data_IF_061021812469
#
_entry.id   IF_061021812469
#
_cell.length_a   1.000
_cell.length_b   1.000
_cell.length_c   1.000
_cell.angle_alpha   90.00
_cell.angle_beta   90.00
_cell.angle_gamma   90.00
#
_symmetry.space_group_name_H-M   'P 1'
#
loop_
_entity.id
_entity.type
_entity.pdbx_description
1 polymer ?
#
# COMPACT_ATOMS: atom_id res chain seq x y z
N UNK A 1 3.89 -45.43 0.81
CA UNK A 1 4.88 -45.21 1.65
C UNK A 1 6.04 -43.76 0.93
N UNK A 2 6.11 -43.13 2.16
CA UNK A 2 7.01 -41.61 2.21
C UNK A 2 8.21 -41.91 0.12
N UNK A 3 8.24 -41.17 -0.40
CA UNK A 3 9.01 -40.96 -1.53
C UNK A 3 10.70 -40.43 -0.84
N UNK A 4 11.30 -41.15 -1.02
CA UNK A 4 12.43 -40.51 -1.22
C UNK A 4 13.41 -39.83 -1.51
N UNK A 5 13.41 -38.80 -1.78
CA UNK A 5 14.03 -37.91 -3.32
C UNK A 5 15.65 -38.04 -3.05
N UNK A 6 15.95 -38.71 -4.25
CA UNK A 6 18.14 -38.37 -3.87
C UNK A 6 18.20 -37.31 -4.24
N UNK A 7 19.30 -36.95 -3.53
CA UNK A 7 20.14 -35.43 -3.51
C UNK A 7 21.40 -36.14 -3.68
N UNK A 8 21.97 -35.33 -5.13
CA UNK A 8 23.68 -35.87 -5.02
C UNK A 8 24.07 -34.45 -4.51
N UNK A 9 24.89 -34.05 -3.49
CA UNK A 9 25.76 -33.26 -2.73
C UNK A 9 27.47 -33.63 -3.38
N UNK A 10 28.20 -32.27 -3.68
CA UNK A 10 29.39 -32.66 -4.11
C UNK A 10 30.27 -33.19 -2.51
N UNK A 11 31.82 -33.86 -2.88
CA UNK A 11 32.27 -34.41 -2.07
C UNK A 11 32.62 -33.13 -0.65
N UNK A 12 32.57 -32.05 -1.04
CA UNK A 12 32.81 -30.56 -0.43
C UNK A 12 31.69 -30.21 0.46
N UNK A 13 30.48 -30.26 0.12
CA UNK A 13 29.20 -30.32 0.50
C UNK A 13 28.38 -30.94 1.47
N UNK A 14 29.35 -32.84 1.26
CA UNK A 14 29.11 -33.56 1.95
C UNK A 14 29.50 -33.48 3.26
N UNK A 15 31.25 -33.66 3.09
CA UNK A 15 32.08 -32.82 4.50
C UNK A 15 31.51 -31.99 5.45
N UNK A 16 30.89 -30.88 4.75
CA UNK A 16 30.60 -29.69 5.62
C UNK A 16 29.06 -29.58 6.16
N UNK A 17 28.10 -30.82 5.71
CA UNK A 17 27.21 -30.95 6.37
C UNK A 17 27.75 -32.06 7.13
N UNK A 18 28.67 -32.83 7.00
CA UNK A 18 29.44 -34.09 8.24
C UNK A 18 29.88 -33.28 9.78
N UNK A 19 30.67 -31.99 9.28
CA UNK A 19 31.14 -30.82 9.86
C UNK A 19 29.52 -30.30 10.93
N UNK A 20 29.13 -30.32 10.17
CA UNK A 20 27.73 -29.63 10.73
C UNK A 20 26.80 -29.84 11.46
N UNK A 21 26.43 -31.47 11.09
CA UNK A 21 26.19 -32.37 11.71
C UNK A 21 26.59 -32.89 13.13
N UNK A 22 28.07 -32.94 12.85
CA UNK A 22 29.13 -33.07 14.33
C UNK A 22 29.32 -31.71 15.26
N UNK A 23 28.99 -30.33 15.11
CA UNK A 23 29.08 -29.30 15.64
C UNK A 23 28.04 -29.31 16.30
N UNK A 24 27.00 -29.84 15.80
CA UNK A 24 25.25 -29.77 16.39
C UNK A 24 24.79 -30.73 17.31
N UNK A 25 25.47 -31.79 17.54
CA UNK A 25 25.51 -33.11 17.95
C UNK A 25 24.27 -33.95 17.53
N UNK A 26 24.53 -33.79 16.27
CA UNK A 26 23.27 -34.71 15.54
C UNK A 26 23.94 -36.03 15.44
N UNK A 27 23.45 -37.48 15.56
CA UNK A 27 23.96 -37.97 15.11
C UNK A 27 24.14 -39.15 13.79
N UNK A 28 22.74 -38.38 13.10
CA UNK A 28 22.66 -38.57 12.00
C UNK A 28 22.42 -37.38 10.97
N UNK A 29 23.29 -37.48 10.33
CA UNK A 29 23.39 -36.46 8.91
C UNK A 29 21.95 -36.03 8.60
N UNK A 30 21.30 -37.24 8.36
CA UNK A 30 20.41 -36.80 7.48
C UNK A 30 18.94 -36.11 8.21
N UNK A 31 19.15 -36.64 9.60
CA UNK A 31 18.30 -35.54 11.02
C UNK A 31 18.70 -34.49 10.72
N UNK A 32 19.64 -33.93 10.91
CA UNK A 32 20.88 -32.66 10.48
C UNK A 32 20.26 -31.71 9.93
N UNK A 33 20.20 -32.42 8.28
CA UNK A 33 19.88 -31.81 6.85
C UNK A 33 18.66 -31.78 6.88
N UNK A 34 17.60 -32.81 7.33
CA UNK A 34 16.46 -32.37 7.53
C UNK A 34 15.86 -31.56 8.15
N UNK A 35 16.29 -31.27 9.69
CA UNK A 35 15.80 -30.22 10.64
C UNK A 35 16.40 -28.72 10.11
N UNK A 36 17.58 -28.71 9.48
CA UNK A 36 18.23 -27.40 8.62
C UNK A 36 16.89 -26.71 7.82
N UNK A 37 17.01 -27.75 6.77
CA UNK A 37 15.87 -27.59 5.36
C UNK A 37 14.81 -26.94 6.27
N UNK A 38 14.04 -27.54 7.21
CA UNK A 38 12.53 -27.11 7.74
C UNK A 38 13.10 -25.94 8.26
N UNK A 39 13.79 -25.61 9.08
CA UNK A 39 14.27 -24.57 9.77
C UNK A 39 14.25 -22.54 8.58
N UNK A 40 14.78 -23.04 7.69
CA UNK A 40 15.22 -22.48 6.49
C UNK A 40 13.96 -22.14 5.72
N UNK A 41 13.00 -22.57 5.80
CA UNK A 41 11.55 -22.72 5.10
C UNK A 41 10.51 -21.67 6.41
N UNK A 42 10.97 -22.17 7.24
CA UNK A 42 9.87 -21.11 8.82
C UNK A 42 10.93 -19.71 8.82
N UNK A 43 12.35 -19.68 8.57
CA UNK A 43 12.64 -18.41 8.62
C UNK A 43 12.20 -17.42 7.43
N UNK A 44 12.51 -18.40 6.11
CA UNK A 44 11.91 -17.58 4.83
C UNK A 44 10.26 -16.69 5.22
N UNK A 45 9.36 -18.10 5.36
CA UNK A 45 8.05 -17.59 6.09
C UNK A 45 7.77 -16.43 6.63
N UNK A 46 8.75 -16.56 7.84
CA UNK A 46 8.58 -15.67 8.99
C UNK A 46 8.78 -14.09 8.44
N UNK A 47 9.58 -14.19 7.54
CA UNK A 47 10.44 -13.27 7.35
C UNK A 47 9.47 -12.21 6.23
N UNK A 48 8.73 -12.99 5.26
CA UNK A 48 7.76 -12.10 4.16
C UNK A 48 6.68 -11.98 4.68
N UNK A 49 6.42 -12.85 5.83
CA UNK A 49 4.99 -12.59 6.76
C UNK A 49 5.19 -10.81 7.30
N UNK A 50 6.18 -10.48 8.09
CA UNK A 50 6.43 -9.27 8.88
C UNK A 50 6.70 -8.30 7.63
N UNK A 51 7.52 -8.34 6.44
CA UNK A 51 7.58 -7.65 5.33
C UNK A 51 6.31 -7.48 4.81
N UNK A 52 4.86 -8.62 4.42
CA UNK A 52 4.08 -8.26 4.57
C UNK A 52 2.97 -7.57 5.31
N UNK A 53 3.18 -7.81 6.40
CA UNK A 53 2.34 -6.81 7.74
C UNK A 53 2.82 -5.31 7.66
N UNK A 54 4.00 -5.15 7.82
CA UNK A 54 4.61 -3.72 7.68
C UNK A 54 4.17 -3.05 6.21
N UNK A 55 4.23 -4.00 5.09
CA UNK A 55 3.62 -2.90 3.79
C UNK A 55 2.42 -2.81 3.67
N UNK A 56 0.80 -3.89 4.52
CA UNK A 56 -0.14 -3.48 4.63
C UNK A 56 -0.51 -2.33 5.86
N UNK A 57 0.11 -2.32 6.78
CA UNK A 57 0.14 -0.73 8.16
C UNK A 57 0.56 0.10 7.32
N UNK A 58 1.71 0.26 6.26
CA UNK A 58 1.88 1.80 5.54
C UNK A 58 0.54 2.06 4.37
N UNK A 59 -0.08 0.55 3.83
CA UNK A 59 -1.19 0.90 2.82
C UNK A 59 -2.13 1.56 3.64
N UNK A 60 -2.69 1.10 5.14
CA UNK A 60 -3.66 1.42 5.56
C UNK A 60 -3.34 3.04 5.61
N UNK A 61 -1.83 3.40 6.73
CA UNK A 61 -1.83 4.73 7.14
C UNK A 61 -2.33 5.79 5.79
N UNK A 62 -1.94 5.10 4.70
CA UNK A 62 -1.93 5.77 3.34
C UNK A 62 -3.15 6.45 2.86
N UNK A 63 -4.00 5.17 3.10
CA UNK A 63 -5.67 5.36 3.05
C UNK A 63 -5.83 5.96 3.81
N UNK A 64 -5.81 6.08 5.23
CA UNK A 64 -6.58 7.39 6.42
C UNK A 64 -6.12 8.52 5.85
N UNK A 65 -4.94 8.63 5.32
CA UNK A 65 -4.46 9.91 5.22
C UNK A 65 -4.59 10.44 3.59
N UNK A 66 -5.80 9.84 3.04
CA UNK A 66 -5.83 9.78 1.48
C UNK A 66 -7.70 10.30 2.07
N UNK A 67 -8.45 9.37 2.61
CA UNK A 67 -9.43 9.81 3.19
C UNK A 67 -10.09 11.43 4.03
N UNK A 68 -8.75 11.47 4.95
CA UNK A 68 -9.01 12.81 5.52
C UNK A 68 -8.51 13.77 4.71
N UNK A 69 -7.70 13.96 4.13
CA UNK A 69 -7.53 14.65 2.91
C UNK A 69 -8.79 14.46 1.85
N UNK A 70 -9.69 14.16 1.16
CA UNK A 70 -10.61 13.96 0.86
C UNK A 70 -12.13 14.66 1.82
N UNK A 71 -11.74 14.14 3.22
CA UNK A 71 -12.64 15.18 3.76
C UNK A 71 -12.43 16.57 3.71
N UNK A 72 -11.16 16.61 3.88
CA UNK A 72 -11.12 18.56 3.70
C UNK A 72 -11.05 19.15 2.48
N UNK A 73 -11.12 18.59 1.40
CA UNK A 73 -11.53 19.04 0.12
C UNK A 73 -12.67 19.16 0.09
N UNK A 74 -13.48 17.70 0.58
CA UNK A 74 -15.21 18.13 0.02
C UNK A 74 -15.61 19.27 1.02
N UNK A 75 -15.36 19.20 2.38
CA UNK A 75 -15.43 20.47 3.17
C UNK A 75 -14.95 21.82 2.64
N UNK A 76 -14.13 22.07 2.17
CA UNK A 76 -13.99 23.18 1.56
C UNK A 76 -14.59 23.61 0.32
N UNK A 77 -15.31 22.78 -0.80
CA UNK A 77 -15.95 22.55 -1.65
C UNK A 77 -17.44 22.58 -1.25
N UNK A 78 -17.81 22.16 -0.22
CA UNK A 78 -19.19 22.97 0.64
C UNK A 78 -19.10 24.38 0.90
N UNK A 79 -18.53 24.68 1.67
CA UNK A 79 -18.04 25.71 2.23
C UNK A 79 -17.83 27.14 1.10
N UNK A 80 -17.27 26.79 -0.26
CA UNK A 80 -17.23 27.28 -1.39
C UNK A 80 -18.24 27.49 -1.90
N UNK A 81 -19.07 26.63 -2.52
CA UNK A 81 -20.71 26.48 -3.06
C UNK A 81 -21.40 27.04 -2.05
N UNK A 82 -21.41 26.82 -0.27
CA UNK A 82 -22.21 27.81 0.38
C UNK A 82 -21.84 29.24 0.12
N UNK A 83 -20.69 30.10 0.22
CA UNK A 83 -20.43 31.35 -0.02
C UNK A 83 -20.70 32.27 -1.18
N UNK A 84 -20.80 31.11 -2.51
CA UNK A 84 -21.16 31.27 -3.37
C UNK A 84 -22.61 31.38 -3.42
N UNK A 85 -23.43 30.53 -3.25
CA UNK A 85 -25.06 30.78 -2.87
C UNK A 85 -25.39 31.68 -2.31
N UNK A 86 -24.47 32.10 -1.19
CA UNK A 86 -24.91 33.39 -0.04
C UNK A 86 -24.52 34.85 -1.37
N UNK A 87 -23.75 34.86 -1.74
CA UNK A 87 -23.53 36.49 -3.00
C UNK A 87 -23.80 35.84 -4.03
N UNK A 88 -24.87 34.98 -4.44
CA UNK A 88 -25.03 35.07 -5.71
C UNK A 88 -26.36 34.92 -6.19
N UNK A 89 -27.22 35.71 -7.04
CA UNK A 89 -28.12 35.75 -7.87
C UNK A 89 -28.99 34.24 -8.30
N UNK A 90 -30.12 33.99 -7.75
CA UNK A 90 -31.00 32.85 -8.28
C UNK A 90 -30.54 32.20 -9.49
N UNK A 91 -30.66 33.37 -10.49
CA UNK A 91 -29.97 32.60 -11.86
C UNK A 91 -28.82 32.43 -12.05
N UNK A 92 -28.07 32.65 -11.18
CA UNK A 92 -26.25 32.07 -11.20
C UNK A 92 -26.52 30.57 -10.40
N UNK A 93 -27.06 30.81 -9.15
CA UNK A 93 -27.57 29.39 -8.54
C UNK A 93 -28.37 27.84 -9.43
N UNK A 94 -29.09 28.43 -10.54
CA UNK A 94 -29.59 27.43 -11.27
C UNK A 94 -28.65 27.13 -12.44
N UNK A 95 -27.71 27.91 -12.60
CA UNK A 95 -26.82 27.67 -13.62
C UNK A 95 -25.61 26.73 -13.12
N UNK A 96 -25.27 26.82 -11.89
CA UNK A 96 -24.63 26.08 -11.62
C UNK A 96 -24.88 25.08 -11.29
N UNK A 97 -26.24 24.89 -10.58
CA UNK A 97 -26.82 23.55 -10.04
C UNK A 97 -27.25 22.79 -11.34
N UNK A 98 -27.11 23.24 -12.99
CA UNK A 98 -27.19 22.40 -13.75
C UNK A 98 -25.81 21.80 -14.23
N UNK A 99 -24.73 22.64 -14.31
CA UNK A 99 -23.40 22.20 -14.70
C UNK A 99 -23.05 20.66 -13.35
N UNK A 100 -23.30 21.23 -12.36
CA UNK A 100 -23.03 20.37 -11.52
C UNK A 100 -23.43 19.21 -11.60
N UNK A 101 -24.45 19.20 -12.19
CA UNK A 101 -25.75 17.73 -12.20
C UNK A 101 -25.18 16.78 -13.90
N UNK A 102 -24.28 17.75 -14.71
CA UNK A 102 -23.83 17.23 -15.84
C UNK A 102 -22.09 16.36 -15.14
N UNK A 103 -22.03 16.97 -14.63
CA UNK A 103 -20.55 16.47 -13.89
C UNK A 103 -20.62 15.48 -12.87
N UNK A 104 -20.14 14.36 -13.53
CA UNK A 104 -20.95 13.26 -12.50
C UNK A 104 -19.58 12.67 -11.40
N UNK A 105 -18.21 13.49 -11.62
CA UNK A 105 -17.62 13.14 -10.59
C UNK A 105 -16.92 14.79 -9.76
N UNK A 106 -17.03 14.21 -8.75
CA UNK A 106 -16.08 15.74 -7.37
C UNK A 106 -15.10 15.91 -7.44
N UNK A 107 -14.05 15.34 -8.31
CA UNK A 107 -12.79 15.84 -9.11
C UNK A 107 -12.73 16.74 -9.88
N UNK A 108 -13.71 16.93 -10.49
CA UNK A 108 -13.56 17.77 -12.15
C UNK A 108 -14.21 18.98 -11.77
N UNK A 109 -15.15 19.25 -10.80
CA UNK A 109 -15.99 20.52 -10.68
C UNK A 109 -15.29 21.40 -10.30
N UNK A 110 -14.16 21.44 -9.38
CA UNK A 110 -12.82 22.86 -8.83
C UNK A 110 -12.66 23.36 -10.77
N UNK A 111 -12.27 22.38 -11.24
CA UNK A 111 -11.43 22.77 -12.84
C UNK A 111 -12.64 23.21 -13.57
N UNK A 112 -13.60 22.87 -13.83
CA UNK A 112 -14.88 22.79 -14.65
C UNK A 112 -15.41 24.16 -14.26
N UNK A 113 -15.96 24.63 -13.15
CA UNK A 113 -16.33 25.90 -12.50
C UNK A 113 -15.71 26.72 -11.97
N UNK A 114 -14.61 26.97 -11.64
CA UNK A 114 -13.56 27.66 -10.85
C UNK A 114 -12.46 27.57 -11.56
N UNK A 115 -11.83 27.62 -12.41
CA UNK A 115 -10.64 27.02 -13.46
C UNK A 115 -9.55 28.13 -12.25
N UNK A 116 -9.87 29.14 -12.64
CA UNK A 116 -9.19 30.27 -11.61
C UNK A 116 -8.72 29.91 -10.23
N UNK A 117 -9.84 29.44 -9.17
CA UNK A 117 -9.16 29.02 -8.44
C UNK A 117 -8.57 27.42 -8.02
N UNK A 118 -9.25 26.42 -8.95
CA UNK A 118 -8.26 25.36 -9.70
C UNK A 118 -6.48 25.71 -9.42
N UNK A 119 -6.25 26.83 -10.56
CA UNK A 119 -5.09 27.18 -10.75
C UNK A 119 -4.36 27.90 -9.55
N UNK A 120 -4.92 28.58 -8.67
CA UNK A 120 -4.98 28.80 -7.53
C UNK A 120 -4.47 27.92 -6.51
N UNK A 121 -5.36 26.74 -6.90
CA UNK A 121 -5.24 25.74 -5.66
C UNK A 121 -3.90 24.95 -6.04
N UNK A 122 -3.70 24.85 -7.14
CA UNK A 122 -2.90 24.17 -7.71
C UNK A 122 -1.23 24.82 -7.53
N UNK A 123 -0.95 26.36 -7.87
CA UNK A 123 0.26 26.99 -6.83
C UNK A 123 0.08 27.19 -5.96
N UNK A 124 -0.64 26.89 -5.11
CA UNK A 124 -0.74 26.75 -3.58
C UNK A 124 -0.29 25.21 -3.43
N UNK A 125 -0.43 24.34 -3.80
CA UNK A 125 -0.16 23.08 -3.36
C UNK A 125 0.46 22.22 -4.21
N UNK A 126 1.34 22.83 -5.37
CA UNK A 126 2.25 22.85 -6.09
C UNK A 126 3.68 22.87 -4.69
N UNK A 127 4.47 21.65 -4.46
CA UNK A 127 5.65 22.01 -3.61
C UNK A 127 6.64 22.52 -4.65
N UNK A 128 6.98 23.10 -4.08
CA UNK A 128 8.46 23.46 -4.03
C UNK A 128 9.03 22.60 -2.95
#
# INVERSE_FOLDING_TARGET
MPKTLPIRLTDEQTRRLEEGAALAGYKHVSTYARDRLFSLIEQDKSQDQVAHWATMQKIEYQLDSIEQSQAVQQTLMAATLYLISENSSTGVRNGLRAQLKSLGASTQILDALLPDLASDIERISGDE
#
